data_IF_784620733607
#
_entry.id   IF_784620733607
#
_cell.length_a   1.000
_cell.length_b   1.000
_cell.length_c   1.000
_cell.angle_alpha   90.00
_cell.angle_beta   90.00
_cell.angle_gamma   90.00
#
_symmetry.space_group_name_H-M   'P 1'
#
loop_
_entity.id
_entity.type
_entity.pdbx_description
1 polymer ?
#
# COMPACT_ATOMS: atom_id res chain seq x y z
N UNK A 1 -15.85 18.33 -18.91
CA UNK A 1 -15.65 17.77 -19.98
C UNK A 1 -14.20 16.47 -20.63
N UNK A 2 -13.44 16.81 -20.41
CA UNK A 2 -11.81 16.50 -20.53
C UNK A 2 -12.16 15.03 -20.24
N UNK A 3 -12.67 15.08 -18.56
CA UNK A 3 -12.36 13.61 -18.32
C UNK A 3 -13.58 13.22 -18.52
N UNK A 4 -14.82 13.24 -19.06
CA UNK A 4 -15.48 12.42 -20.04
C UNK A 4 -14.99 11.69 -21.23
N UNK A 5 -14.66 13.02 -21.75
CA UNK A 5 -13.76 12.61 -23.12
C UNK A 5 -12.82 11.62 -23.32
N UNK A 6 -11.95 11.52 -22.28
CA UNK A 6 -11.22 10.57 -22.14
C UNK A 6 -11.63 9.30 -21.91
N UNK A 7 -12.62 9.47 -21.25
CA UNK A 7 -13.35 8.27 -19.88
C UNK A 7 -14.38 7.28 -21.55
N UNK A 8 -14.33 8.24 -22.47
CA UNK A 8 -15.40 7.64 -23.65
C UNK A 8 -14.68 7.85 -24.95
N UNK A 9 -13.24 7.72 -25.35
CA UNK A 9 -12.53 7.09 -25.45
C UNK A 9 -11.50 6.16 -25.33
N UNK A 10 -11.81 5.92 -23.89
CA UNK A 10 -10.72 4.99 -22.97
C UNK A 10 -9.41 4.96 -23.28
N UNK A 11 -9.15 6.23 -23.61
CA UNK A 11 -7.28 6.37 -23.17
C UNK A 11 -7.26 8.32 -23.37
N UNK A 12 -6.12 8.57 -23.01
CA UNK A 12 -5.81 9.65 -22.86
C UNK A 12 -6.02 10.78 -23.65
N UNK A 13 -6.43 11.89 -24.01
CA UNK A 13 -7.24 12.51 -25.32
C UNK A 13 -5.82 13.63 -25.46
N UNK A 14 -5.40 13.80 -27.01
CA UNK A 14 -4.55 14.04 -27.95
C UNK A 14 -4.51 15.64 -27.70
N UNK A 15 -3.91 16.60 -27.73
CA UNK A 15 -3.53 18.04 -27.58
C UNK A 15 -4.70 18.55 -28.77
N UNK A 16 -5.20 18.09 -29.55
CA UNK A 16 -6.18 18.27 -30.82
C UNK A 16 -7.75 17.98 -30.37
N UNK A 17 -8.01 16.80 -29.64
CA UNK A 17 -8.88 16.53 -29.10
C UNK A 17 -9.35 16.87 -27.83
N UNK A 18 -8.61 16.89 -27.28
CA UNK A 18 -8.14 17.79 -25.75
C UNK A 18 -8.89 19.29 -26.38
N UNK A 19 -8.64 20.05 -27.01
CA UNK A 19 -8.78 21.31 -27.65
C UNK A 19 -10.43 21.25 -28.66
N UNK A 20 -10.57 20.51 -29.30
CA UNK A 20 -11.88 20.40 -29.47
C UNK A 20 -13.17 19.75 -28.62
N UNK A 21 -12.15 19.04 -28.02
CA UNK A 21 -13.30 19.05 -26.58
C UNK A 21 -14.20 20.35 -25.56
N UNK A 22 -12.75 21.09 -25.45
CA UNK A 22 -12.93 22.41 -24.68
C UNK A 22 -13.89 23.56 -25.99
N UNK A 23 -13.45 23.68 -26.94
CA UNK A 23 -14.06 23.99 -28.27
C UNK A 23 -15.65 23.86 -28.18
N UNK A 24 -15.95 22.62 -28.14
CA UNK A 24 -17.28 22.09 -27.90
C UNK A 24 -17.64 22.61 -27.04
N UNK A 25 -16.99 22.42 -25.45
CA UNK A 25 -17.67 22.96 -24.18
C UNK A 25 -18.02 24.27 -24.82
N UNK A 26 -17.64 25.37 -24.86
CA UNK A 26 -17.52 26.87 -24.77
C UNK A 26 -18.51 26.98 -25.60
N UNK A 27 -18.86 26.44 -27.36
CA UNK A 27 -20.22 26.37 -28.09
C UNK A 27 -21.56 26.03 -27.53
N UNK A 28 -21.56 25.04 -26.47
CA UNK A 28 -22.30 24.52 -25.70
C UNK A 28 -22.75 25.36 -24.70
N UNK A 29 -21.51 25.93 -23.52
CA UNK A 29 -22.34 27.11 -22.93
C UNK A 29 -22.73 28.33 -23.26
N UNK A 30 -22.25 28.56 -24.38
CA UNK A 30 -22.56 29.69 -25.65
C UNK A 30 -24.02 29.86 -25.92
N UNK A 31 -24.38 28.47 -26.34
CA UNK A 31 -25.65 28.00 -27.04
C UNK A 31 -26.54 28.10 -25.51
N UNK A 32 -25.77 27.12 -24.26
CA UNK A 32 -27.27 27.34 -23.57
C UNK A 32 -27.43 29.04 -22.81
N UNK A 33 -26.16 29.62 -22.65
CA UNK A 33 -26.58 30.98 -22.04
C UNK A 33 -27.77 31.95 -23.33
N UNK A 34 -27.43 31.29 -24.29
CA UNK A 34 -28.43 32.16 -25.54
C UNK A 34 -29.76 31.85 -25.46
N UNK A 35 -29.75 30.28 -25.51
CA UNK A 35 -31.08 29.67 -25.67
C UNK A 35 -31.67 29.75 -24.38
N UNK A 36 -31.35 29.15 -23.29
CA UNK A 36 -31.91 29.34 -21.88
C UNK A 36 -31.77 30.85 -20.97
N UNK A 37 -30.84 30.57 -20.54
CA UNK A 37 -30.10 31.66 -19.38
C UNK A 37 -30.32 32.73 -19.69
N UNK A 38 -29.85 33.73 -20.75
CA UNK A 38 -29.92 35.10 -20.99
C UNK A 38 -31.94 35.30 -21.27
N UNK A 39 -32.75 34.54 -22.22
CA UNK A 39 -34.13 34.13 -22.02
C UNK A 39 -34.42 34.14 -20.90
N UNK A 40 -34.38 32.98 -19.71
CA UNK A 40 -34.93 33.23 -18.67
C UNK A 40 -34.75 34.25 -17.69
N UNK A 41 -33.73 35.25 -17.85
CA UNK A 41 -32.67 36.28 -17.05
C UNK A 41 -33.85 37.51 -17.86
N UNK A 42 -33.97 37.91 -18.34
CA UNK A 42 -34.57 38.73 -18.99
C UNK A 42 -36.20 38.64 -19.68
N UNK A 43 -36.58 37.88 -19.96
CA UNK A 43 -37.93 37.47 -20.05
C UNK A 43 -39.22 37.64 -18.91
N UNK A 44 -39.92 38.66 -18.64
CA UNK A 44 -40.79 38.83 -17.65
C UNK A 44 -41.96 37.85 -17.48
N UNK A 45 -41.69 36.72 -18.51
CA UNK A 45 -42.64 35.52 -18.92
C UNK A 45 -41.92 34.44 -17.73
N UNK A 46 -40.81 34.32 -17.61
CA UNK A 46 -40.20 33.00 -16.58
C UNK A 46 -40.21 34.48 -15.12
N UNK A 47 -40.81 34.92 -15.22
CA UNK A 47 -40.32 35.37 -13.44
C UNK A 47 -41.55 34.96 -12.73
N UNK A 48 -41.24 34.99 -11.31
CA UNK A 48 -41.89 33.99 -10.15
C UNK A 48 -41.84 33.05 -10.13
N UNK A 49 -43.10 32.31 -10.05
CA UNK A 49 -43.70 30.71 -9.98
C UNK A 49 -43.37 30.08 -11.28
N UNK A 50 -43.35 30.56 -12.43
CA UNK A 50 -42.54 30.21 -13.86
C UNK A 50 -40.85 29.74 -13.59
N UNK A 51 -40.26 30.75 -13.44
CA UNK A 51 -38.82 30.38 -12.99
C UNK A 51 -38.65 29.30 -11.87
N UNK A 52 -39.96 29.45 -10.81
CA UNK A 52 -39.39 28.28 -9.87
C UNK A 52 -39.81 26.83 -10.81
N UNK A 53 -40.38 26.53 -11.34
CA UNK A 53 -41.12 25.68 -12.17
C UNK A 53 -40.32 25.15 -13.30
N UNK A 54 -39.88 26.16 -13.72
CA UNK A 54 -38.88 25.61 -14.90
C UNK A 54 -37.29 25.25 -14.29
N UNK A 55 -36.88 25.44 -12.81
CA UNK A 55 -36.14 25.08 -11.93
C UNK A 55 -36.16 23.95 -11.28
N UNK A 56 -37.76 23.64 -10.99
CA UNK A 56 -38.06 22.30 -10.17
C UNK A 56 -37.81 20.76 -11.71
N UNK A 57 -38.28 21.82 -12.80
CA UNK A 57 -38.18 20.34 -13.66
C UNK A 57 -36.75 20.06 -14.31
N UNK A 58 -35.84 21.39 -14.03
CA UNK A 58 -34.72 20.68 -14.42
C UNK A 58 -33.95 19.93 -13.18
N UNK A 59 -34.26 20.11 -11.61
CA UNK A 59 -33.74 19.68 -10.87
C UNK A 59 -34.50 18.29 -11.09
N UNK A 60 -35.57 18.07 -11.24
CA UNK A 60 -36.46 16.39 -11.42
C UNK A 60 -36.06 15.65 -12.76
N UNK A 61 -35.21 15.97 -14.07
CA UNK A 61 -34.33 16.01 -14.70
C UNK A 61 -33.12 15.58 -14.18
N UNK A 62 -32.48 16.36 -13.97
CA UNK A 62 -31.05 16.05 -13.64
C UNK A 62 -31.11 15.01 -12.52
N UNK A 63 -31.97 15.10 -11.38
CA UNK A 63 -32.22 13.91 -10.22
C UNK A 63 -32.24 12.44 -11.07
N UNK A 64 -33.62 12.77 -11.54
CA UNK A 64 -34.29 11.50 -12.25
C UNK A 64 -32.67 10.83 -12.98
N UNK A 65 -32.37 11.69 -13.76
CA UNK A 65 -30.94 11.04 -14.84
C UNK A 65 -29.82 10.40 -13.67
N UNK A 66 -29.85 10.76 -12.53
CA UNK A 66 -28.69 10.21 -11.76
C UNK A 66 -29.05 9.21 -10.94
N UNK A 67 -30.85 9.32 -10.36
CA UNK A 67 -31.66 8.21 -9.98
C UNK A 67 -31.35 7.16 -10.94
N UNK A 68 -31.72 7.21 -11.91
CA UNK A 68 -31.51 6.09 -13.38
C UNK A 68 -30.14 5.76 -13.45
N UNK A 69 -29.13 6.45 -13.67
CA UNK A 69 -28.01 6.14 -13.83
C UNK A 69 -27.60 5.50 -12.20
N UNK A 70 -27.86 5.43 -11.12
CA UNK A 70 -27.56 4.76 -10.11
C UNK A 70 -28.17 3.49 -10.19
N UNK A 71 -29.51 3.34 -10.28
CA UNK A 71 -30.24 1.89 -10.45
C UNK A 71 -29.90 1.19 -11.41
N UNK A 72 -29.91 1.86 -12.69
CA UNK A 72 -29.25 1.05 -13.68
C UNK A 72 -27.56 1.31 -14.40
N UNK A 73 -26.76 1.00 -13.57
CA UNK A 73 -24.98 1.26 -13.96
C UNK A 73 -25.09 0.89 -15.30
N UNK A 74 -24.28 1.68 -16.18
CA UNK A 74 -23.81 0.92 -17.05
C UNK A 74 -23.18 0.12 -16.99
N UNK A 75 -23.44 -1.63 -17.48
CA UNK A 75 -23.31 -2.70 -17.65
C UNK A 75 -21.51 -2.97 -18.28
N UNK A 76 -20.48 -2.21 -17.25
CA UNK A 76 -18.88 -2.03 -18.02
C UNK A 76 -18.52 -3.87 -18.18
N UNK A 77 -18.21 -3.86 -19.02
CA UNK A 77 -18.26 -5.30 -19.10
C UNK A 77 -16.67 -5.87 -18.51
N UNK A 78 -17.42 -6.89 -17.33
CA UNK A 78 -16.35 -7.45 -16.21
C UNK A 78 -15.61 -8.94 -16.37
N UNK A 79 -14.93 -9.19 -16.59
CA UNK A 79 -15.04 -10.93 -16.27
C UNK A 79 -15.33 -11.96 -15.75
N UNK A 80 -15.44 -12.84 -15.72
CA UNK A 80 -16.50 -13.72 -14.77
C UNK A 80 -16.19 -13.56 -13.37
N UNK A 81 -16.58 -13.77 -12.55
CA UNK A 81 -16.51 -13.93 -11.29
C UNK A 81 -14.84 -14.90 -10.78
N UNK A 82 -14.10 -14.73 -10.34
CA UNK A 82 -12.76 -15.41 -9.88
C UNK A 82 -12.95 -15.91 -8.35
N UNK A 83 -12.52 -16.58 -7.99
CA UNK A 83 -12.23 -16.88 -6.47
C UNK A 83 -11.41 -16.40 -5.76
N UNK A 84 -10.85 -16.27 -4.58
CA UNK A 84 -10.01 -16.19 -3.95
C UNK A 84 -9.02 -17.24 -3.51
N UNK A 85 -7.81 -17.29 -4.11
CA UNK A 85 -6.72 -18.17 -4.08
C UNK A 85 -6.31 -18.51 -2.97
N UNK A 86 -6.42 -19.85 -2.50
CA UNK A 86 -5.96 -20.78 -1.47
C UNK A 86 -4.32 -20.49 -1.28
N UNK A 87 -3.75 -20.43 -0.38
CA UNK A 87 -2.42 -20.37 -0.03
C UNK A 87 -2.15 -21.45 0.01
N UNK A 88 -0.86 -22.42 -0.09
CA UNK A 88 -0.44 -23.22 0.38
C UNK A 88 -0.16 -22.73 1.77
N UNK A 89 -0.67 -23.88 2.73
CA UNK A 89 -0.32 -23.20 4.34
C UNK A 89 1.17 -24.17 4.39
N UNK A 90 2.35 -24.00 5.05
CA UNK A 90 3.29 -24.55 4.64
C UNK A 90 3.62 -25.83 5.91
N UNK A 91 3.39 -26.56 5.77
CA UNK A 91 3.25 -27.74 6.62
C UNK A 91 3.85 -27.43 7.96
N UNK A 92 3.78 -27.10 8.66
CA UNK A 92 4.54 -27.29 9.85
C UNK A 92 5.11 -28.09 10.51
N UNK A 93 6.38 -28.23 9.98
CA UNK A 93 7.73 -29.60 10.32
C UNK A 93 7.70 -29.14 11.72
N UNK A 94 7.01 -29.62 12.45
CA UNK A 94 7.65 -30.03 14.06
C UNK A 94 9.15 -30.85 13.48
N UNK A 95 10.05 -29.89 14.47
CA UNK A 95 11.14 -30.69 13.98
C UNK A 95 10.77 -32.15 14.56
N UNK A 96 11.37 -33.35 14.19
CA UNK A 96 11.11 -34.51 14.70
C UNK A 96 12.05 -35.16 15.06
N UNK A 97 11.41 -35.60 16.73
CA UNK A 97 12.13 -36.28 17.34
C UNK A 97 13.28 -37.32 17.27
N UNK A 98 14.37 -36.82 16.26
CA UNK A 98 15.62 -37.84 16.14
C UNK A 98 16.32 -38.23 17.69
N UNK A 99 15.80 -39.23 18.22
CA UNK A 99 16.24 -40.10 19.24
C UNK A 99 17.52 -40.56 18.97
N UNK A 100 18.56 -39.64 19.17
CA UNK A 100 19.99 -40.19 19.15
C UNK A 100 21.23 -39.13 19.87
N UNK A 101 21.43 -40.14 21.39
CA UNK A 101 21.86 -39.59 22.37
C UNK A 101 23.11 -39.12 21.84
N UNK A 102 23.58 -37.54 21.83
CA UNK A 102 24.43 -37.38 22.34
C UNK A 102 24.31 -35.71 23.29
N UNK A 103 24.80 -35.88 23.76
CA UNK A 103 25.70 -34.71 25.13
C UNK A 103 26.16 -33.37 24.21
N UNK A 104 25.50 -32.73 23.41
CA UNK A 104 26.57 -31.37 22.89
C UNK A 104 25.60 -29.85 23.37
N UNK A 105 25.52 -29.81 24.04
CA UNK A 105 24.82 -28.57 24.29
C UNK A 105 25.18 -27.24 23.00
N UNK A 106 24.79 -27.57 22.07
CA UNK A 106 24.44 -26.82 21.20
C UNK A 106 24.06 -25.17 21.80
N UNK A 107 24.36 -24.40 21.88
CA UNK A 107 23.03 -23.29 21.58
C UNK A 107 22.41 -23.27 20.39
N UNK A 108 20.96 -23.42 20.67
CA UNK A 108 20.22 -22.98 19.80
C UNK A 108 20.74 -21.86 18.49
N UNK A 109 20.75 -21.87 17.12
CA UNK A 109 20.88 -20.55 16.10
C UNK A 109 19.68 -20.23 15.95
N UNK A 110 19.59 -18.69 15.89
CA UNK A 110 18.48 -18.17 15.29
C UNK A 110 17.87 -18.66 14.15
N UNK A 111 16.76 -18.83 13.97
CA UNK A 111 15.92 -19.09 12.81
C UNK A 111 16.52 -17.63 12.12
N UNK A 112 16.35 -18.21 10.51
CA UNK A 112 16.90 -17.83 9.27
C UNK A 112 15.52 -17.47 8.32
N UNK A 113 14.90 -15.90 8.11
CA UNK A 113 14.06 -15.57 7.58
C UNK A 113 14.16 -16.02 6.15
N UNK A 114 13.36 -16.76 5.33
CA UNK A 114 13.94 -17.22 4.26
C UNK A 114 14.31 -16.39 3.30
N UNK A 115 15.21 -16.94 2.20
CA UNK A 115 16.39 -15.68 1.61
C UNK A 115 15.12 -15.32 0.35
N UNK A 116 14.07 -15.91 0.07
CA UNK A 116 13.12 -15.73 -0.84
C UNK A 116 12.70 -17.32 -1.35
N UNK A 117 12.44 -17.04 -2.70
CA UNK A 117 12.22 -18.87 -3.28
C UNK A 117 11.14 -18.37 -4.64
N UNK A 118 10.77 -19.33 -5.02
CA UNK A 118 9.93 -19.11 -6.36
C UNK A 118 8.67 -18.85 -5.87
N UNK A 119 8.25 -17.64 -6.93
CA UNK A 119 6.86 -17.18 -6.62
C UNK A 119 6.00 -17.76 -6.26
N UNK A 120 4.76 -17.87 -5.22
CA UNK A 120 3.63 -18.65 -4.98
C UNK A 120 2.60 -18.88 -6.16
N UNK A 121 2.17 -20.10 -6.17
CA UNK A 121 1.01 -20.28 -7.22
C UNK A 121 -0.03 -19.13 -7.39
N UNK A 122 -0.43 -19.39 -7.04
CA UNK A 122 -1.26 -18.51 -6.93
C UNK A 122 -0.77 -16.32 -7.75
N UNK A 123 0.18 -16.27 -7.38
CA UNK A 123 0.68 -15.19 -8.16
C UNK A 123 1.11 -15.51 -9.67
N UNK A 124 1.59 -16.67 -10.24
CA UNK A 124 1.81 -17.19 -11.36
C UNK A 124 0.50 -17.41 -12.26
N UNK A 125 -0.40 -17.73 -11.38
CA UNK A 125 -1.68 -18.06 -12.00
C UNK A 125 -2.17 -16.96 -12.80
N UNK A 126 -1.66 -15.64 -11.83
CA UNK A 126 -2.35 -14.22 -12.36
C UNK A 126 -1.95 -13.98 -12.82
N UNK A 127 -0.78 -14.31 -13.84
CA UNK A 127 -0.33 -14.05 -15.44
C UNK A 127 -1.30 -14.15 -16.48
N UNK A 128 -2.42 -15.13 -16.40
CA UNK A 128 -3.35 -15.42 -17.13
C UNK A 128 -4.68 -14.59 -17.09
N UNK A 129 -4.81 -14.00 -15.89
CA UNK A 129 -5.90 -12.63 -15.87
C UNK A 129 -5.91 -12.05 -16.46
N UNK A 130 -6.93 -12.12 -17.28
CA UNK A 130 -7.03 -11.39 -19.07
C UNK A 130 -8.08 -10.11 -18.61
N UNK A 131 -9.21 -10.02 -18.12
CA UNK A 131 -9.86 -9.69 -17.49
C UNK A 131 -10.14 -8.93 -15.72
N UNK A 132 -10.82 -7.85 -15.43
CA UNK A 132 -11.23 -7.05 -14.53
C UNK A 132 -12.27 -8.18 -14.11
N UNK A 133 -12.09 -8.92 -12.57
CA UNK A 133 -13.28 -10.21 -12.60
C UNK A 133 -14.50 -9.54 -12.43
N UNK A 134 -15.72 -9.73 -11.85
CA UNK A 134 -16.86 -8.75 -11.99
C UNK A 134 -16.94 -8.87 -9.93
N UNK A 135 -16.14 -9.43 -9.20
CA UNK A 135 -15.85 -9.69 -7.76
C UNK A 135 -15.27 -9.42 -7.33
N UNK A 136 -14.26 -8.60 -8.07
CA UNK A 136 -12.66 -7.73 -7.66
C UNK A 136 -13.09 -7.30 -5.96
N UNK A 137 -12.17 -7.11 -5.10
CA UNK A 137 -12.01 -7.23 -4.34
C UNK A 137 -10.65 -6.74 -3.60
N UNK A 138 -10.73 -5.26 -3.16
CA UNK A 138 -11.62 -4.04 -3.09
C UNK A 138 -12.06 -4.10 -5.08
N UNK A 139 -13.63 -3.22 -4.99
CA UNK A 139 -13.58 -2.89 -6.35
C UNK A 139 -12.92 -1.84 -6.65
N UNK A 140 -12.86 -1.40 -8.20
CA UNK A 140 -11.52 -0.32 -8.46
C UNK A 140 -12.52 1.13 -7.85
N UNK A 141 -13.69 1.12 -7.74
CA UNK A 141 -13.74 2.14 -7.06
C UNK A 141 -14.07 2.70 -5.37
N UNK A 142 -14.07 1.44 -4.85
CA UNK A 142 -13.66 1.13 -3.54
C UNK A 142 -11.68 1.60 -3.05
N UNK A 143 -11.40 0.86 -4.06
CA UNK A 143 -9.70 1.18 -3.88
C UNK A 143 -8.90 1.67 -2.90
N UNK A 144 -9.58 3.09 -3.10
CA UNK A 144 -8.48 4.38 -2.71
C UNK A 144 -9.05 4.17 -0.73
N UNK A 145 -10.39 3.78 -0.77
CA UNK A 145 -10.81 3.08 0.80
C UNK A 145 -10.06 2.13 1.04
N UNK A 146 -9.79 1.34 0.58
CA UNK A 146 -9.08 0.26 1.48
C UNK A 146 -7.79 -0.15 1.82
N UNK A 147 -7.91 1.13 3.36
CA UNK A 147 -6.92 2.10 3.87
C UNK A 147 -7.00 0.81 5.34
N UNK A 148 -5.16 0.49 5.86
CA UNK A 148 -5.41 0.05 7.24
C UNK A 148 -6.23 1.15 8.12
N UNK A 149 -6.88 0.39 9.25
CA UNK A 149 -7.58 1.15 10.51
C UNK A 149 -6.50 2.63 11.07
N UNK A 150 -5.35 2.08 11.37
CA UNK A 150 -4.49 2.79 11.64
C UNK A 150 -4.38 4.20 11.30
N UNK A 151 -5.27 4.89 10.13
CA UNK A 151 -5.06 5.84 9.35
C UNK A 151 -6.32 6.53 10.08
N UNK A 152 -7.12 6.00 10.95
CA UNK A 152 -8.38 6.89 11.00
C UNK A 152 -8.68 7.02 12.76
N UNK A 153 -7.04 6.14 13.45
CA UNK A 153 -6.95 5.98 14.92
C UNK A 153 -5.71 7.52 15.54
N UNK A 154 -5.28 7.83 14.40
CA UNK A 154 -4.01 8.49 14.36
C UNK A 154 -2.85 7.92 14.75
N UNK A 155 -3.01 5.94 14.32
CA UNK A 155 -1.76 5.57 14.73
C UNK A 155 -0.97 5.48 13.11
N UNK A 156 -1.07 5.98 12.59
CA UNK A 156 -0.26 6.51 11.46
C UNK A 156 -0.38 7.90 11.27
N UNK A 157 0.97 8.19 12.15
CA UNK A 157 0.85 9.83 12.77
C UNK A 157 0.94 10.78 11.47
N UNK A 158 0.72 12.19 11.10
CA UNK A 158 0.28 13.13 10.69
C UNK A 158 1.64 13.87 10.64
N UNK A 159 1.82 14.83 9.28
CA UNK A 159 3.08 15.25 9.01
C UNK A 159 3.34 15.99 10.13
N UNK A 160 2.90 16.87 11.04
CA UNK A 160 3.61 17.59 12.06
C UNK A 160 3.79 17.41 13.42
N UNK A 161 3.64 15.58 13.30
CA UNK A 161 3.61 15.01 14.67
C UNK A 161 5.05 14.57 14.98
N UNK A 162 5.54 14.84 15.85
CA UNK A 162 6.99 14.52 16.48
C UNK A 162 7.16 13.42 17.38
N UNK A 163 6.01 13.21 18.10
CA UNK A 163 5.74 12.05 19.18
C UNK A 163 5.12 10.94 18.81
N UNK A 164 5.34 9.92 19.09
CA UNK A 164 4.27 8.51 18.87
C UNK A 164 3.52 8.24 19.99
N UNK A 165 2.28 8.03 19.44
CA UNK A 165 1.21 8.03 20.33
C UNK A 165 1.38 6.26 20.90
N UNK A 166 0.51 5.86 21.90
CA UNK A 166 0.19 4.51 22.32
C UNK A 166 -0.96 3.94 21.29
N UNK A 167 -0.26 2.71 20.16
CA UNK A 167 -0.76 2.17 19.18
C UNK A 167 -0.50 0.63 19.54
N UNK A 168 -1.25 0.21 20.20
CA UNK A 168 -0.92 -1.10 20.80
C UNK A 168 -2.34 -1.80 20.17
N UNK A 169 -1.92 -3.19 19.45
CA UNK A 169 -2.65 -4.26 18.96
C UNK A 169 -2.64 -5.39 19.49
N UNK A 170 -3.56 -6.45 19.12
CA UNK A 170 -3.28 -7.92 19.33
C UNK A 170 -3.53 -7.94 20.57
N UNK A 171 -2.36 -8.63 21.78
CA UNK A 171 -3.11 -8.95 22.95
C UNK A 171 -2.31 -7.95 23.65
N UNK A 172 -3.10 -6.94 23.96
CA UNK A 172 -2.32 -6.05 25.20
C UNK A 172 -1.28 -6.79 26.35
N UNK A 173 -2.29 -7.66 26.76
CA UNK A 173 -1.04 -8.29 27.95
C UNK A 173 0.07 -9.24 27.72
N UNK A 174 0.63 -9.60 26.54
CA UNK A 174 1.35 -10.00 25.84
C UNK A 174 2.86 -9.68 26.38
N UNK A 175 3.45 -10.25 26.97
CA UNK A 175 5.01 -10.19 26.63
C UNK A 175 6.04 -10.30 25.76
N UNK A 176 5.37 -10.75 24.82
CA UNK A 176 5.87 -10.71 23.58
C UNK A 176 5.59 -9.43 22.66
N UNK A 177 6.04 -8.75 22.60
CA UNK A 177 5.93 -7.19 22.44
C UNK A 177 6.71 -7.22 20.92
N UNK A 178 6.20 -7.22 19.42
CA UNK A 178 6.53 -6.94 18.59
C UNK A 178 6.43 -5.36 17.94
N UNK A 179 7.85 -4.78 17.53
CA UNK A 179 7.18 -3.61 16.26
C UNK A 179 7.01 -3.43 14.85
N UNK A 180 5.87 -2.88 14.46
CA UNK A 180 6.18 -2.48 13.19
C UNK A 180 6.49 -1.10 12.28
N UNK A 181 7.65 -0.47 12.43
CA UNK A 181 8.09 0.47 12.21
C UNK A 181 8.40 1.05 10.82
N UNK A 182 8.42 2.49 10.75
CA UNK A 182 8.45 3.31 9.38
C UNK A 182 7.77 4.11 8.50
N UNK A 183 7.05 4.53 7.37
CA UNK A 183 6.22 5.52 6.86
C UNK A 183 5.03 4.56 6.13
N UNK A 184 4.38 5.13 5.34
CA UNK A 184 2.58 4.52 4.88
C UNK A 184 3.47 3.31 4.25
N UNK A 185 4.08 2.35 3.86
CA UNK A 185 4.65 1.32 3.57
C UNK A 185 4.80 0.45 4.52
N UNK A 186 5.26 0.57 5.80
CA UNK A 186 4.71 -0.14 7.27
C UNK A 186 3.76 -0.16 7.17
N UNK A 187 2.62 1.04 7.16
CA UNK A 187 1.51 1.22 7.63
C UNK A 187 0.61 0.02 6.69
N UNK A 188 1.13 -0.17 5.41
CA UNK A 188 0.40 -0.93 4.45
C UNK A 188 0.46 -2.17 4.84
N UNK A 189 1.71 -2.81 5.25
CA UNK A 189 1.61 -4.00 6.26
C UNK A 189 0.85 -4.46 7.73
N UNK A 190 0.33 -3.26 8.21
CA UNK A 190 -0.07 -3.20 9.31
C UNK A 190 -1.78 -4.50 9.46
N UNK A 191 -2.39 -4.43 8.11
CA UNK A 191 -3.72 -5.32 8.38
C UNK A 191 -3.07 -6.83 8.50
N UNK A 192 -1.97 -7.33 7.93
CA UNK A 192 -1.00 -8.22 7.75
C UNK A 192 -0.45 -8.89 9.16
N UNK A 193 0.28 -7.71 10.18
CA UNK A 193 0.75 -8.20 11.45
C UNK A 193 -0.18 -8.12 12.35
N UNK A 194 -1.43 -7.31 12.37
CA UNK A 194 -2.52 -7.64 12.91
C UNK A 194 -3.27 -8.80 13.38
N UNK A 195 -3.17 -9.42 11.78
CA UNK A 195 -4.04 -10.88 12.20
C UNK A 195 -3.12 -11.92 12.44
N UNK A 196 -1.54 -11.62 12.36
CA UNK A 196 -0.67 -12.70 12.91
C UNK A 196 -0.45 -12.28 14.48
N UNK A 197 -0.72 -11.30 14.73
CA UNK A 197 -0.49 -10.67 16.36
C UNK A 197 -1.75 -10.99 17.21
N UNK A 198 -2.66 -11.30 16.70
CA UNK A 198 -3.90 -11.61 16.91
C UNK A 198 -3.77 -13.43 17.56
N UNK A 199 -3.54 -13.93 16.30
CA UNK A 199 -3.39 -15.20 16.47
C UNK A 199 -1.79 -16.51 17.17
N UNK A 200 -1.25 -14.95 17.62
CA UNK A 200 -0.30 -15.85 18.24
C UNK A 200 -0.30 -14.86 19.58
N UNK A 201 -1.46 -14.53 20.13
CA UNK A 201 -0.83 -13.34 20.84
C UNK A 201 -0.05 -12.69 21.92
N UNK A 202 0.38 -11.72 20.28
CA UNK A 202 1.51 -10.87 20.32
C UNK A 202 0.68 -9.45 20.61
N UNK A 203 1.33 -8.85 21.18
CA UNK A 203 1.51 -7.50 21.78
C UNK A 203 1.82 -6.87 20.69
N UNK A 204 1.01 -6.27 19.48
CA UNK A 204 1.69 -5.68 18.37
C UNK A 204 1.59 -3.93 18.60
N UNK A 205 3.22 -3.26 18.50
CA UNK A 205 2.64 -1.77 18.46
C UNK A 205 3.36 -1.10 17.18
N UNK A 206 2.76 -0.23 16.96
CA UNK A 206 2.69 0.43 15.26
C UNK A 206 3.67 1.69 15.77
N UNK A 207 4.50 2.15 15.18
CA UNK A 207 5.41 3.28 14.96
C UNK A 207 5.32 3.70 13.73
N UNK A 208 4.70 4.33 13.21
CA UNK A 208 4.08 4.42 11.53
C UNK A 208 3.98 6.15 11.65
N UNK A 209 4.47 6.53 10.71
CA UNK A 209 4.69 8.07 10.38
C UNK A 209 4.31 8.84 8.93
N UNK A 210 3.32 9.47 7.99
CA UNK A 210 2.86 9.66 6.69
C UNK A 210 4.41 10.08 5.99
N UNK A 211 5.04 9.70 5.03
CA UNK A 211 5.95 10.18 4.08
C UNK A 211 7.23 10.26 4.93
N UNK A 212 7.79 9.49 6.39
CA UNK A 212 8.49 9.43 7.14
C UNK A 212 9.48 7.91 7.02
N UNK A 213 10.54 8.04 6.07
CA UNK A 213 10.84 6.88 6.01
C UNK A 213 11.96 6.59 7.71
N UNK A 214 12.01 5.08 8.04
CA UNK A 214 12.78 4.65 9.40
C UNK A 214 14.13 4.66 9.19
N UNK A 215 14.65 5.42 8.13
CA UNK A 215 15.73 5.65 8.07
C UNK A 215 16.69 6.80 8.34
N UNK A 216 17.55 7.07 8.42
CA UNK A 216 18.34 8.12 8.81
C UNK A 216 19.27 9.05 8.14
N UNK A 217 18.08 9.62 7.16
CA UNK A 217 18.20 10.47 6.05
C UNK A 217 17.44 11.37 6.54
N UNK A 218 17.60 12.89 6.03
CA UNK A 218 17.01 14.28 5.21
C UNK A 218 16.09 13.62 4.18
N UNK A 219 14.62 14.41 4.23
CA UNK A 219 14.20 13.63 2.79
C UNK A 219 13.24 15.21 2.58
N UNK A 220 12.98 15.32 1.39
CA UNK A 220 12.01 16.18 0.54
C UNK A 220 10.92 15.80 0.43
N UNK A 221 9.82 16.37 1.12
CA UNK A 221 8.44 15.91 0.87
C UNK A 221 7.64 16.94 -1.02
N UNK A 222 7.47 15.55 -1.09
CA UNK A 222 6.39 16.52 -2.18
C UNK A 222 5.20 16.73 -2.03
N UNK A 223 4.58 16.22 -1.05
CA UNK A 223 3.40 16.80 -0.44
C UNK A 223 3.43 17.79 0.14
N UNK A 224 4.52 17.79 1.00
CA UNK A 224 4.83 19.00 1.95
C UNK A 224 5.58 20.67 1.25
N UNK A 225 6.11 20.16 -0.35
CA UNK A 225 7.07 21.17 -1.24
C UNK A 225 7.98 21.58 -0.54
N UNK A 226 8.63 20.93 1.03
CA UNK A 226 9.61 21.19 1.63
C UNK A 226 10.37 20.31 2.17
N UNK A 227 11.63 20.61 2.97
CA UNK A 227 12.52 19.50 3.59
C UNK A 227 11.59 19.24 4.92
N UNK A 228 11.39 17.81 5.09
CA UNK A 228 10.45 17.32 5.98
C UNK A 228 11.04 17.13 7.53
N UNK A 229 11.34 18.53 8.12
CA UNK A 229 12.44 18.32 9.42
C UNK A 229 11.44 17.36 10.61
N UNK A 230 10.81 17.77 10.56
CA UNK A 230 9.88 16.84 11.95
C UNK A 230 9.94 15.43 11.81
N UNK A 231 11.01 14.62 10.58
CA UNK A 231 10.86 13.22 10.17
C UNK A 231 11.71 13.16 11.72
N UNK A 232 13.06 13.52 11.58
CA UNK A 232 14.33 13.47 12.61
C UNK A 232 14.26 12.85 13.63
N UNK A 233 13.35 14.08 14.55
CA UNK A 233 12.63 14.18 15.63
C UNK A 233 11.97 13.22 16.38
N UNK A 234 10.50 12.81 15.11
CA UNK A 234 10.12 11.44 15.19
C UNK A 234 10.37 10.20 16.01
N UNK A 235 11.75 10.27 14.71
CA UNK A 235 12.88 9.02 14.61
C UNK A 235 13.20 8.64 16.10
N UNK A 236 13.79 9.40 16.38
CA UNK A 236 14.26 9.45 18.13
C UNK A 236 13.50 9.29 18.87
N UNK A 237 12.18 9.78 18.74
CA UNK A 237 11.11 9.89 20.02
C UNK A 237 10.56 8.56 19.91
N UNK A 238 10.69 8.17 18.90
CA UNK A 238 10.31 6.42 18.21
C UNK A 238 10.97 5.47 19.13
N UNK A 239 12.48 5.64 19.03
CA UNK A 239 13.11 4.51 19.65
C UNK A 239 13.09 4.79 21.14
N UNK A 240 13.34 5.63 21.87
CA UNK A 240 12.58 5.84 23.26
C UNK A 240 11.31 5.25 23.63
N UNK A 241 10.03 4.99 22.49
CA UNK A 241 9.34 4.89 22.30
C UNK A 241 9.28 3.35 22.89
N UNK A 242 10.12 3.17 21.72
CA UNK A 242 9.95 1.18 21.48
C UNK A 242 10.89 0.63 23.14
N UNK A 243 11.61 1.05 23.61
CA UNK A 243 12.32 0.96 24.65
C UNK A 243 11.24 1.29 26.11
N UNK A 244 10.51 2.01 26.05
CA UNK A 244 9.28 2.13 27.23
C UNK A 244 8.20 1.19 26.72
N UNK A 245 8.21 0.82 25.65
CA UNK A 245 7.20 -0.40 25.29
C UNK A 245 7.31 -1.59 25.38
N UNK A 246 8.59 -2.12 25.94
CA UNK A 246 9.50 -3.43 25.83
C UNK A 246 9.35 -4.19 24.64
N UNK A 247 9.66 -3.44 23.41
CA UNK A 247 9.70 -4.03 21.91
C UNK A 247 10.94 -4.40 21.85
N UNK A 248 10.90 -5.80 21.35
CA UNK A 248 12.31 -6.21 21.42
C UNK A 248 12.53 -7.06 19.79
N UNK A 249 11.49 -6.47 19.11
CA UNK A 249 11.73 -7.29 17.83
C UNK A 249 10.91 -5.72 17.00
N UNK A 250 11.49 -5.13 16.38
CA UNK A 250 11.00 -4.62 15.15
C UNK A 250 11.09 -4.59 13.58
N UNK A 251 9.80 -4.80 13.08
CA UNK A 251 9.90 -4.74 11.60
C UNK A 251 9.79 -3.53 10.76
N UNK A 252 11.13 -3.00 10.09
CA UNK A 252 11.58 -1.93 9.54
C UNK A 252 10.77 -2.00 7.72
N UNK A 253 10.19 -1.00 8.00
CA UNK A 253 9.52 -0.72 6.33
C UNK A 253 9.76 0.41 5.91
N UNK A 254 9.85 0.74 4.67
CA UNK A 254 10.19 2.13 3.96
C UNK A 254 9.43 2.00 2.50
N UNK A 255 9.32 2.95 2.11
CA UNK A 255 8.76 4.08 0.71
C UNK A 255 10.60 4.06 0.29
N UNK A 256 10.67 3.11 -0.93
CA UNK A 256 12.18 2.90 -1.53
C UNK A 256 12.52 3.84 -2.64
N UNK A 257 11.15 4.96 -2.62
CA UNK A 257 11.54 5.68 -3.51
C UNK A 257 11.63 7.65 -3.24
N UNK A 258 11.75 7.72 -2.50
CA UNK A 258 12.12 8.91 -1.51
C UNK A 258 13.45 10.06 -2.61
N UNK A 259 12.99 11.25 -2.26
CA UNK A 259 13.52 12.24 -2.43
C UNK A 259 14.92 13.11 -1.73
N UNK A 260 16.07 13.02 -1.98
CA UNK A 260 17.13 13.82 -1.13
C UNK A 260 16.25 15.12 -0.78
N UNK A 261 16.48 15.88 0.63
CA UNK A 261 16.51 17.15 1.17
C UNK A 261 17.05 18.03 0.06
N UNK A 262 18.00 18.04 -0.37
CA UNK A 262 18.86 19.05 -0.61
C UNK A 262 18.88 19.46 -2.59
N UNK A 263 19.44 17.73 -3.07
CA UNK A 263 19.08 17.80 -4.24
C UNK A 263 17.80 17.51 -4.83
N UNK A 264 16.84 16.77 -4.48
CA UNK A 264 15.94 16.56 -4.89
C UNK A 264 15.37 15.95 -6.07
N UNK A 265 16.72 14.84 -5.72
CA UNK A 265 16.48 13.34 -6.95
C UNK A 265 16.28 12.56 -6.09
N UNK A 266 15.98 11.38 -6.45
CA UNK A 266 16.19 10.02 -5.79
C UNK A 266 17.00 9.67 -4.95
N UNK A 267 16.99 9.31 -3.45
CA UNK A 267 18.08 8.65 -2.67
C UNK A 267 18.73 7.86 -3.33
N UNK A 268 19.82 7.55 -3.24
CA UNK A 268 20.81 6.57 -4.12
C UNK A 268 21.39 5.80 -3.04
N UNK A 269 21.52 4.91 -3.64
CA UNK A 269 22.40 3.30 -2.79
C UNK A 269 23.36 3.61 -1.18
N UNK A 270 23.98 4.57 -1.84
CA UNK A 270 24.92 4.36 -0.49
C UNK A 270 24.23 5.50 0.82
N UNK A 271 23.86 6.48 0.26
CA UNK A 271 23.15 7.28 1.52
C UNK A 271 22.03 6.63 1.73
N UNK A 272 21.42 5.68 1.28
CA UNK A 272 20.44 4.72 2.13
C UNK A 272 20.55 4.03 2.76
N UNK A 273 21.41 3.00 2.42
CA UNK A 273 22.91 1.84 2.91
C UNK A 273 23.48 2.54 4.23
N UNK A 274 23.57 3.77 4.24
CA UNK A 274 24.41 4.69 5.61
C UNK A 274 23.04 4.92 6.58
N UNK A 275 22.17 5.34 6.07
CA UNK A 275 20.90 6.12 6.67
C UNK A 275 20.38 4.47 7.71
N UNK A 276 20.48 3.73 6.88
CA UNK A 276 19.58 2.40 7.13
C UNK A 276 20.68 1.96 8.36
N UNK A 277 21.82 1.73 8.05
CA UNK A 277 22.98 1.51 9.04
C UNK A 277 23.35 2.06 10.37
N UNK A 278 22.45 2.94 10.49
CA UNK A 278 22.98 4.50 11.23
C UNK A 278 21.14 3.80 12.10
N UNK A 279 20.08 3.69 11.95
CA UNK A 279 18.80 3.07 12.08
C UNK A 279 19.22 1.92 12.70
N UNK A 280 19.48 1.00 12.01
CA UNK A 280 20.34 -0.36 12.83
C UNK A 280 20.54 -0.23 13.98
N UNK A 281 22.03 0.29 14.03
CA UNK A 281 23.00 0.77 15.00
C UNK A 281 21.91 1.26 16.06
N UNK A 282 21.44 2.16 15.95
CA UNK A 282 20.67 2.63 17.33
C UNK A 282 19.62 1.63 17.88
N UNK A 283 18.91 1.03 16.97
CA UNK A 283 17.80 0.24 17.78
C UNK A 283 18.55 -0.71 18.31
N UNK A 284 19.72 -1.91 17.87
CA UNK A 284 20.56 -2.43 18.44
C UNK A 284 21.32 -1.88 19.40
N UNK A 285 21.87 -0.65 20.04
CA UNK A 285 22.27 -0.15 20.57
C UNK A 285 20.89 -0.03 21.84
N UNK A 286 19.89 -0.14 21.40
CA UNK A 286 18.71 0.47 22.19
C UNK A 286 18.26 -1.56 22.70
N UNK A 287 19.24 -2.27 22.01
CA UNK A 287 18.36 -3.82 22.95
C UNK A 287 17.44 -4.56 21.76
N UNK A 288 17.10 -3.81 20.93
CA UNK A 288 15.80 -4.02 19.79
C UNK A 288 16.85 -4.33 18.12
N UNK A 289 15.59 -5.80 18.02
CA UNK A 289 16.04 -6.66 17.10
C UNK A 289 15.91 -6.06 15.64
N UNK A 290 16.21 -5.40 14.92
CA UNK A 290 15.68 -4.89 13.29
C UNK A 290 15.68 -6.30 12.83
N UNK A 291 14.50 -5.77 11.86
CA UNK A 291 14.41 -6.95 10.80
C UNK A 291 13.99 -6.11 9.55
N UNK A 292 14.40 -6.32 8.50
CA UNK A 292 14.51 -5.52 7.54
C UNK A 292 13.28 -5.78 6.20
N UNK A 293 12.32 -5.32 6.23
CA UNK A 293 11.13 -6.21 5.34
C UNK A 293 12.03 -5.41 3.92
N UNK A 294 11.20 -6.36 3.07
CA UNK A 294 11.76 -5.86 1.25
C UNK A 294 10.56 -4.74 1.14
N UNK A 295 10.46 -4.00 0.46
CA UNK A 295 9.29 -3.25 -0.27
C UNK A 295 8.57 -3.78 -1.07
N UNK A 296 7.27 -3.44 -1.12
CA UNK A 296 6.30 -3.84 -1.95
C UNK A 296 6.50 -3.24 -3.63
N UNK A 297 6.44 -4.31 -4.52
CA UNK A 297 6.38 -3.57 -5.84
C UNK A 297 5.68 -2.33 -6.36
N UNK A 298 6.42 -1.19 -6.42
CA UNK A 298 6.20 -0.14 -6.97
C UNK A 298 5.42 0.41 -8.24
N UNK A 299 3.92 0.27 -8.68
CA UNK A 299 3.06 0.44 -9.93
C UNK A 299 3.76 1.31 -11.04
N UNK A 300 4.29 2.46 -10.74
CA UNK A 300 4.53 3.65 -11.11
C UNK A 300 3.31 4.27 -12.15
N UNK A 301 2.03 4.05 -11.53
CA UNK A 301 0.68 4.55 -11.84
C UNK A 301 -0.18 3.85 -11.13
N UNK A 302 -1.34 4.61 -11.25
CA UNK A 302 -2.38 3.97 -10.61
C UNK A 302 -2.90 3.60 -10.84
N UNK A 303 -2.98 2.20 -10.39
CA UNK A 303 -3.68 0.76 -10.78
C UNK A 303 -5.05 0.52 -10.87
N UNK A 304 -5.98 0.74 -10.14
CA UNK A 304 -7.29 1.46 -10.36
C UNK A 304 -7.58 2.30 -11.68
N UNK A 305 -7.00 3.53 -11.69
CA UNK A 305 -7.34 4.06 -12.98
C UNK A 305 -6.60 2.86 -13.84
N UNK A 306 -5.46 2.41 -13.90
CA UNK A 306 -5.35 1.94 -15.36
C UNK A 306 -6.11 0.45 -15.68
N UNK A 307 -6.85 -0.38 -14.45
CA UNK A 307 -7.63 -1.64 -14.35
C UNK A 307 -8.98 -0.91 -15.77
N UNK A 308 -9.18 0.50 -14.63
CA UNK A 308 -11.14 0.63 -15.17
C UNK A 308 -10.88 1.13 -16.70
N UNK A 309 -9.34 1.51 -17.40
CA UNK A 309 -9.27 1.78 -18.98
C UNK A 309 -9.11 0.02 -19.32
N UNK A 310 -8.64 -0.44 -18.82
CA UNK A 310 -8.09 -2.06 -19.50
C UNK A 310 -9.07 -2.88 -19.09
N UNK A 311 -10.11 -3.44 -18.40
CA UNK A 311 -11.00 -4.25 -18.26
C UNK A 311 -10.40 -5.49 -18.76
N UNK A 312 -10.36 -5.51 -20.00
CA UNK A 312 -10.41 -6.62 -20.68
C UNK A 312 -8.99 -7.36 -21.36
N UNK A 313 -8.23 -6.32 -20.81
CA UNK A 313 -6.92 -6.25 -20.96
C UNK A 313 -6.04 -6.05 -19.87
N UNK A 314 -6.28 -6.71 -18.63
CA UNK A 314 -5.23 -6.04 -17.55
C UNK A 314 -3.78 -6.82 -17.70
N UNK A 315 -3.61 -7.35 -18.22
CA UNK A 315 -2.13 -7.57 -18.56
C UNK A 315 -1.30 -6.40 -18.98
N UNK A 316 -1.59 -5.34 -19.56
CA UNK A 316 -0.64 -3.66 -19.27
C UNK A 316 -0.75 -3.18 -18.56
N UNK A 317 -1.66 -3.21 -17.59
CA UNK A 317 -1.65 -2.86 -15.94
C UNK A 317 -0.27 -3.58 -14.88
N UNK A 318 -0.05 -4.76 -15.40
CA UNK A 318 1.13 -5.56 -14.54
C UNK A 318 2.39 -4.92 -14.34
N UNK A 319 3.06 -5.32 -13.46
CA UNK A 319 4.46 -4.34 -13.14
C UNK A 319 5.19 -5.10 -13.61
N UNK A 320 6.39 -4.55 -14.43
CA UNK A 320 7.73 -5.55 -14.87
C UNK A 320 8.24 -5.44 -13.89
N UNK A 321 9.52 -6.55 -13.29
CA UNK A 321 10.29 -6.66 -12.49
C UNK A 321 11.09 -5.54 -12.07
N UNK A 322 11.55 -5.47 -13.04
CA UNK A 322 12.68 -4.33 -13.02
C UNK A 322 12.05 -2.52 -13.15
N UNK A 323 10.83 -2.48 -13.31
CA UNK A 323 10.46 -1.14 -12.79
C UNK A 323 9.68 -1.95 -11.52
N UNK A 324 9.33 -1.89 -11.11
CA UNK A 324 8.47 -2.66 -9.44
C UNK A 324 9.40 -2.34 -8.44
N UNK A 325 10.89 -2.75 -8.78
CA UNK A 325 11.60 -3.00 -7.50
C UNK A 325 13.38 -1.75 -8.12
N UNK A 326 14.00 -1.52 -7.19
CA UNK A 326 15.01 -0.62 -7.57
C UNK A 326 16.21 -1.99 -6.92
N UNK A 327 17.06 -2.32 -8.39
CA UNK A 327 18.30 -3.49 -8.05
C UNK A 327 19.50 -2.52 -7.37
N UNK A 328 19.88 -1.28 -6.93
CA UNK A 328 20.50 -0.98 -6.13
C UNK A 328 20.42 -1.57 -4.84
N UNK A 329 18.95 -1.33 -4.54
CA UNK A 329 18.62 -1.72 -3.45
C UNK A 329 18.37 -3.18 -2.73
N UNK A 330 18.08 -4.29 -3.44
CA UNK A 330 18.38 -5.53 -3.46
C UNK A 330 19.65 -5.89 -3.17
N UNK A 331 20.96 -5.06 -3.70
CA UNK A 331 22.09 -5.74 -3.13
C UNK A 331 22.53 -4.88 -2.14
N UNK A 332 21.82 -3.89 -1.35
CA UNK A 332 21.67 -3.34 0.36
C UNK A 332 21.30 -4.46 1.13
N UNK A 333 20.21 -5.07 0.92
CA UNK A 333 19.51 -6.14 1.39
C UNK A 333 20.16 -7.61 1.88
N UNK A 334 20.79 -7.82 0.45
CA UNK A 334 22.40 -8.60 0.67
C UNK A 334 23.15 -8.38 1.75
N UNK A 335 23.82 -7.05 1.64
CA UNK A 335 24.83 -6.56 2.37
C UNK A 335 24.32 -6.73 3.78
N UNK A 336 23.07 -6.17 4.00
CA UNK A 336 22.93 -6.32 5.67
C UNK A 336 22.10 -7.78 6.50
N UNK A 337 21.89 -9.01 4.99
CA UNK A 337 22.22 -10.20 5.68
C UNK A 337 23.58 -11.03 6.04
N UNK A 338 24.26 -10.47 5.02
CA UNK A 338 25.91 -10.54 5.18
C UNK A 338 26.60 -10.20 7.13
N UNK A 339 26.05 -8.65 6.83
CA UNK A 339 25.71 -8.02 8.26
C UNK A 339 25.38 -8.38 9.39
N UNK A 340 24.61 -9.84 9.17
CA UNK A 340 23.44 -10.23 10.24
C UNK A 340 22.47 -9.27 10.86
N UNK A 341 21.84 -8.79 9.69
CA UNK A 341 20.62 -8.28 10.06
C UNK A 341 19.44 -9.08 8.76
N UNK A 342 18.80 -9.36 9.89
CA UNK A 342 17.54 -10.07 9.10
C UNK A 342 16.66 -9.14 8.12
N UNK A 343 16.55 -9.79 7.05
CA UNK A 343 15.31 -9.36 5.67
C UNK A 343 14.19 -10.38 5.74
N UNK A 344 13.34 -9.90 5.48
CA UNK A 344 11.79 -10.25 5.22
C UNK A 344 11.68 -10.22 4.07
N UNK A 345 12.39 -11.41 3.04
CA UNK A 345 12.26 -10.96 1.77
C UNK A 345 10.70 -11.43 1.15
N UNK A 346 9.71 -10.55 0.45
CA UNK A 346 8.33 -10.10 0.55
C UNK A 346 8.07 -10.76 -1.18
N UNK A 347 9.11 -10.48 -2.27
CA UNK A 347 8.88 -10.38 -3.56
C UNK A 347 8.02 -11.23 -4.14
N UNK A 348 8.43 -12.96 -3.43
CA UNK A 348 7.45 -14.08 -4.07
C UNK A 348 6.25 -14.35 -3.67
N UNK A 349 5.69 -13.16 -2.77
CA UNK A 349 4.49 -12.91 -2.93
C UNK A 349 3.66 -12.16 -3.96
N UNK A 350 4.03 -11.54 -4.71
CA UNK A 350 3.71 -10.21 -5.88
C UNK A 350 3.92 -10.64 -6.65
N UNK A 351 5.29 -11.50 -7.01
CA UNK A 351 5.77 -10.92 -8.57
C UNK A 351 6.06 -12.81 -9.25
N UNK A 352 6.31 -13.32 -10.18
CA UNK A 352 7.01 -14.09 -10.98
C UNK A 352 8.66 -13.23 -11.46
N UNK A 353 9.49 -14.11 -11.77
CA UNK A 353 10.73 -13.94 -12.27
C UNK A 353 10.58 -12.60 -12.98
N UNK A 354 9.79 -12.11 -13.75
CA UNK A 354 9.84 -10.98 -15.12
C UNK A 354 8.54 -9.64 -14.57
N UNK A 355 7.09 -10.03 -13.71
CA UNK A 355 5.82 -9.78 -14.32
C UNK A 355 5.62 -9.66 -12.25
N UNK A 356 5.03 -8.68 -12.01
CA UNK A 356 4.10 -8.41 -10.72
C UNK A 356 2.75 -8.37 -11.51
N UNK A 357 1.47 -9.27 -11.01
CA UNK A 357 0.33 -9.23 -11.09
C UNK A 357 -0.52 -8.27 -10.24
N UNK A 358 -1.42 -6.92 -10.80
CA UNK A 358 -1.91 -5.99 -10.18
C UNK A 358 -3.18 -6.87 -9.82
N UNK A 359 -4.16 -7.87 -9.89
CA UNK A 359 -4.85 -8.54 -9.58
C UNK A 359 -4.41 -10.19 -9.57
N UNK A 360 -4.61 -10.63 -8.18
CA UNK A 360 -4.57 -12.27 -7.31
C UNK A 360 -6.31 -12.59 -7.22
N UNK A 361 -6.51 -13.47 -7.90
CA UNK A 361 -7.40 -14.43 -8.21
C UNK A 361 -8.83 -13.48 -8.29
N UNK A 362 -9.64 -12.65 -7.46
CA UNK A 362 -10.12 -11.33 -6.75
C UNK A 362 -9.62 -10.63 -6.33
N UNK A 363 -8.50 -10.66 -6.28
CA UNK A 363 -8.01 -9.40 -5.36
C UNK A 363 -7.25 -8.27 -5.74
N UNK A 364 -7.25 -7.55 -5.59
CA UNK A 364 -6.62 -6.11 -6.32
C UNK A 364 -5.79 -5.84 -5.14
N UNK A 365 -4.26 -5.81 -5.92
CA UNK A 365 -3.24 -6.21 -5.19
C UNK A 365 -3.48 -4.48 -4.44
N UNK A 366 -2.73 -3.26 -5.56
CA UNK A 366 -2.79 -1.99 -5.37
C UNK A 366 -4.18 -1.20 -5.04
N UNK A 367 -4.19 -0.21 -4.30
CA UNK A 367 -5.42 0.84 -3.61
C UNK A 367 -4.82 2.18 -4.73
N UNK A 368 -3.52 2.37 -4.93
CA UNK A 368 -3.23 3.59 -5.49
C UNK A 368 -2.26 3.41 -6.82
N UNK A 369 -1.23 4.31 -6.52
CA UNK A 369 0.01 4.40 -7.14
C UNK A 369 0.99 3.54 -6.87
N UNK A 370 0.88 3.56 -5.53
CA UNK A 370 2.30 2.77 -4.79
C UNK A 370 1.60 2.12 -3.50
N UNK A 371 0.40 1.84 -2.78
CA UNK A 371 0.07 1.31 -1.34
C UNK A 371 -0.70 -0.21 -1.76
N UNK A 372 -0.41 -1.15 -1.10
CA UNK A 372 -1.13 -1.78 -1.14
C UNK A 372 -2.56 -2.07 -1.00
N UNK A 373 -3.16 -2.77 -0.89
CA UNK A 373 -4.78 -3.18 -0.71
C UNK A 373 -4.70 -3.58 0.85
N UNK A 374 -5.97 -3.20 2.04
CA UNK A 374 -5.63 -4.23 3.39
C UNK A 374 -6.35 -5.64 2.72
N UNK A 375 -7.50 -5.75 1.78
CA UNK A 375 -7.45 -7.20 1.30
C UNK A 375 -6.71 -7.99 1.09
N UNK A 376 -5.52 -7.02 0.26
CA UNK A 376 -4.23 -8.25 -0.11
C UNK A 376 -3.69 -8.44 0.80
N UNK A 377 -3.06 -7.45 1.70
CA UNK A 377 -2.31 -7.45 2.99
C UNK A 377 -2.94 -8.51 3.93
N UNK A 378 -3.88 -8.93 4.10
CA UNK A 378 -4.86 -9.75 4.92
C UNK A 378 -5.15 -11.07 4.36
N UNK A 379 -4.87 -11.52 3.35
CA UNK A 379 -4.19 -12.32 2.15
C UNK A 379 -3.50 -12.97 2.36
N UNK A 380 -2.01 -12.17 2.18
CA UNK A 380 -0.95 -12.81 2.76
C UNK A 380 -0.51 -12.76 3.80
N UNK A 381 -1.44 -12.53 5.07
CA UNK A 381 -1.18 -12.58 6.48
C UNK A 381 -0.48 -14.19 6.84
N UNK A 382 -1.07 -15.25 6.21
CA UNK A 382 -0.45 -16.42 6.48
C UNK A 382 1.03 -17.48 6.20
N UNK A 383 1.38 -16.43 4.94
CA UNK A 383 2.60 -16.35 4.41
C UNK A 383 3.35 -15.61 5.65
N UNK A 384 3.15 -14.38 5.84
CA UNK A 384 3.92 -13.64 7.21
C UNK A 384 3.83 -14.25 8.42
N UNK A 385 2.81 -15.11 8.72
CA UNK A 385 2.93 -15.65 9.56
C UNK A 385 3.82 -17.00 9.97
N UNK A 386 4.34 -17.85 8.86
CA UNK A 386 4.89 -19.13 8.77
C UNK A 386 6.03 -18.31 8.40
N UNK A 387 6.92 -16.88 8.27
CA UNK A 387 8.04 -16.50 7.87
C UNK A 387 8.57 -15.95 9.54
N UNK A 388 7.56 -15.19 10.28
CA UNK A 388 8.36 -14.62 11.25
C UNK A 388 8.08 -14.91 12.54
N UNK A 389 6.91 -16.06 12.69
CA UNK A 389 6.43 -16.99 13.84
C UNK A 389 7.79 -17.41 14.55
N UNK A 390 8.05 -17.99 13.98
CA UNK A 390 9.64 -18.95 14.62
C UNK A 390 10.64 -18.04 15.09
N UNK A 391 10.99 -16.63 14.03
CA UNK A 391 12.01 -16.11 14.36
C UNK A 391 11.55 -15.24 15.53
N UNK A 392 10.38 -14.72 15.87
CA UNK A 392 9.86 -14.02 17.26
C UNK A 392 9.95 -14.56 18.14
N UNK A 393 9.48 -15.54 18.31
CA UNK A 393 9.40 -16.67 19.11
C UNK A 393 10.87 -16.71 20.30
N UNK A 394 11.55 -16.99 18.93
CA UNK A 394 12.81 -17.68 19.31
C UNK A 394 13.56 -16.69 20.19
N UNK A 395 13.65 -15.13 19.59
CA UNK A 395 14.04 -13.70 20.01
C UNK A 395 13.43 -13.73 21.22
N UNK A 396 11.90 -14.14 21.64
CA UNK A 396 11.05 -13.81 23.09
C UNK A 396 11.10 -14.58 23.83
N UNK A 397 12.13 -15.78 23.77
CA UNK A 397 12.88 -17.01 24.54
C UNK A 397 14.45 -16.53 24.75
N UNK A 398 14.75 -16.03 24.55
CA UNK A 398 16.28 -16.08 24.56
C UNK A 398 16.95 -14.84 25.25
N UNK A 399 15.96 -14.29 25.32
CA UNK A 399 16.69 -12.27 26.19
C UNK A 399 16.06 -11.92 27.00
#
# INVERSE_FOLDING_TARGET
VLVVGAAAVGRDLTVAEGLACTAGSLALSEISWRAVENPVRTRREFAGARAFALGASFLLVVGGTGLLARTNPPRLEAGPAATTPQLPVPATTVPGTVAGSATTTTVPTAPVLSRGGEPIQPVVDALYVSRVPSNLQPSLSGALGDMPTIYNDDCHAGFGVTEPKDCVFGDPSSTTVVGLYGDSHAAEWFPAFEKVAIKNKWRLVTYTKRGCPPVDIEVYSKVLGKVYTECGPWRRNVVEKMKADGTRVVFVAAFERLLDATTRIPIWQKPWRDGLRSTFGTLRDAGITPVLVEDTPYPDQDVPTCLSRNRTTVTGCNIPVGKGFRPDLAEIRDDFEREGVPVLRTRRWFCTATLCPVIVGNLLVYRDDNHMTVSYAKWVAPLLDAEIVPFVDWYSRTR
#
